data_IF_811196330639
#
_entry.id   IF_811196330639
#
_cell.length_a   1.000
_cell.length_b   1.000
_cell.length_c   1.000
_cell.angle_alpha   90.00
_cell.angle_beta   90.00
_cell.angle_gamma   90.00
#
_symmetry.space_group_name_H-M   'P 1'
#
loop_
_entity.id
_entity.type
_entity.pdbx_description
1 polymer ?
#
# COMPACT_ATOMS: atom_id res chain seq x y z
N UNK A 1 -10.96 19.41 -24.61
CA UNK A 1 -10.66 19.73 -23.10
C UNK A 1 -11.82 19.96 -22.07
N UNK A 2 -11.82 19.18 -21.26
CA UNK A 2 -13.38 19.18 -19.55
C UNK A 2 -13.54 20.54 -19.97
N UNK A 3 -15.42 20.12 -19.88
CA UNK A 3 -15.92 21.20 -20.65
C UNK A 3 -17.08 21.34 -18.98
N UNK A 4 -16.68 22.49 -18.16
CA UNK A 4 -17.45 22.53 -16.69
C UNK A 4 -16.75 23.36 -15.75
N UNK A 5 -17.31 24.01 -15.09
CA UNK A 5 -16.27 24.10 -13.59
C UNK A 5 -15.32 23.36 -12.83
N UNK A 6 -13.97 24.38 -13.08
CA UNK A 6 -12.91 23.63 -12.12
C UNK A 6 -12.88 23.83 -11.05
N UNK A 7 -12.92 22.42 -9.74
CA UNK A 7 -12.23 22.72 -8.71
C UNK A 7 -11.11 22.24 -8.29
N UNK A 8 -10.34 22.91 -7.16
CA UNK A 8 -8.73 22.35 -6.84
C UNK A 8 -8.37 22.98 -5.47
N UNK A 9 -7.80 22.60 -4.95
CA UNK A 9 -7.20 23.48 -3.82
C UNK A 9 -6.77 24.54 -4.02
N UNK A 10 -6.33 25.38 -2.97
CA UNK A 10 -6.46 27.16 -2.94
C UNK A 10 -4.59 27.47 -2.77
N UNK A 11 -4.23 28.33 -3.28
CA UNK A 11 -2.93 28.35 -3.24
C UNK A 11 -1.91 28.47 -2.27
N UNK A 12 -2.65 28.46 -0.76
CA UNK A 12 -2.10 28.22 0.53
C UNK A 12 -2.29 26.65 0.61
N UNK A 13 -2.88 25.79 -0.38
CA UNK A 13 -3.19 24.45 0.42
C UNK A 13 -2.48 23.43 -0.57
N UNK A 14 -2.41 24.01 -2.47
CA UNK A 14 -1.87 23.07 -3.38
C UNK A 14 -0.42 22.84 -2.78
N UNK A 15 0.35 21.51 -3.64
CA UNK A 15 1.72 21.26 -3.73
C UNK A 15 2.07 22.36 -4.66
N UNK A 16 1.42 22.71 -5.32
CA UNK A 16 2.12 23.61 -6.50
C UNK A 16 1.00 24.39 -6.87
N UNK A 17 1.24 25.54 -6.16
CA UNK A 17 0.26 27.08 -5.82
C UNK A 17 -0.41 27.55 -7.03
N UNK A 18 0.62 27.57 -7.91
CA UNK A 18 0.08 28.05 -9.79
C UNK A 18 -0.94 27.19 -10.40
N UNK A 19 -1.18 26.28 -9.94
CA UNK A 19 -2.06 25.27 -10.34
C UNK A 19 -3.61 26.32 -10.26
N UNK A 20 -3.71 26.64 -8.88
CA UNK A 20 -4.97 27.34 -8.58
C UNK A 20 -5.52 28.52 -9.50
N UNK A 21 -4.59 29.20 -10.17
CA UNK A 21 -4.79 30.09 -10.92
C UNK A 21 -5.70 29.29 -12.12
N UNK A 22 -5.81 28.51 -12.36
CA UNK A 22 -6.98 27.33 -13.41
C UNK A 22 -7.70 27.09 -12.44
N UNK A 23 -8.27 27.23 -11.59
CA UNK A 23 -9.29 26.88 -10.89
C UNK A 23 -10.63 28.04 -10.81
N UNK A 24 -11.79 27.44 -10.85
CA UNK A 24 -12.81 28.03 -10.81
C UNK A 24 -13.46 28.20 -8.68
N UNK A 25 -13.37 27.51 -8.38
CA UNK A 25 -13.71 26.93 -7.13
C UNK A 25 -12.60 26.64 -6.63
N UNK A 26 -11.84 27.15 -6.02
CA UNK A 26 -10.44 27.02 -4.49
C UNK A 26 -10.97 26.90 -3.36
N UNK A 27 -10.32 25.56 -2.71
CA UNK A 27 -10.90 25.05 -1.19
C UNK A 27 -9.49 24.88 -0.15
N UNK A 28 -9.54 25.75 0.32
CA UNK A 28 -8.65 25.70 1.27
C UNK A 28 -8.68 24.53 2.34
N UNK A 29 -7.37 23.72 2.69
CA UNK A 29 -7.27 22.26 2.87
C UNK A 29 -6.44 23.01 3.59
N UNK A 30 -6.29 22.28 5.00
CA UNK A 30 -4.54 22.28 5.73
C UNK A 30 -3.42 21.36 4.93
N UNK A 31 -2.26 21.98 5.15
CA UNK A 31 -1.48 20.70 4.49
C UNK A 31 -0.93 19.61 5.24
N UNK A 32 -0.83 19.93 6.54
CA UNK A 32 -0.66 19.12 7.56
C UNK A 32 -1.03 17.55 7.92
N UNK A 33 -2.54 17.57 6.89
CA UNK A 33 -3.96 16.44 7.11
C UNK A 33 -3.05 15.47 5.72
N UNK A 34 -3.65 14.29 5.97
CA UNK A 34 -3.28 13.40 5.47
C UNK A 34 -3.53 13.37 3.70
N UNK A 35 -2.93 13.04 2.45
CA UNK A 35 -3.29 13.25 1.43
C UNK A 35 -4.69 12.45 1.09
N UNK A 36 -5.37 11.36 1.92
CA UNK A 36 -6.30 10.61 1.66
C UNK A 36 -7.63 12.06 1.86
N UNK A 37 -7.47 12.36 2.95
CA UNK A 37 -8.03 13.43 3.93
C UNK A 37 -8.54 14.69 3.22
N UNK A 38 -7.26 15.04 2.83
CA UNK A 38 -7.26 16.46 2.06
C UNK A 38 -8.05 16.70 0.52
N UNK A 39 -8.19 15.48 -0.06
CA UNK A 39 -8.43 14.91 -1.57
C UNK A 39 -10.47 14.92 -0.70
N UNK A 40 -10.88 13.80 0.10
CA UNK A 40 -12.03 13.90 0.74
C UNK A 40 -12.62 15.25 1.12
N UNK A 41 -12.04 16.00 1.72
CA UNK A 41 -12.44 17.54 2.20
C UNK A 41 -12.14 18.14 1.10
N UNK A 42 -11.57 18.44 0.35
CA UNK A 42 -11.71 19.13 -0.89
C UNK A 42 -12.58 18.34 -2.01
N UNK A 43 -13.54 16.88 -2.42
CA UNK A 43 -14.59 16.64 -2.77
C UNK A 43 -15.81 17.12 -1.89
N UNK A 44 -15.54 16.34 -0.50
CA UNK A 44 -16.90 17.33 0.26
C UNK A 44 -17.29 18.83 0.11
N UNK A 45 -16.35 19.58 0.19
CA UNK A 45 -16.38 20.88 0.30
C UNK A 45 -16.86 21.76 -1.38
N UNK A 46 -16.80 21.05 -2.43
CA UNK A 46 -17.25 21.35 -4.01
C UNK A 46 -18.29 20.53 -3.77
N UNK A 47 -18.74 19.57 -3.58
CA UNK A 47 -20.29 18.47 -4.31
C UNK A 47 -20.98 18.78 -2.91
N UNK A 48 -20.52 19.54 -2.12
CA UNK A 48 -21.58 19.55 -0.67
C UNK A 48 -22.48 18.71 0.32
N UNK A 49 -21.21 17.59 -0.13
CA UNK A 49 -21.68 16.43 1.48
C UNK A 49 -20.93 16.53 2.58
N UNK A 50 -21.40 16.04 3.51
CA UNK A 50 -20.35 15.42 4.88
C UNK A 50 -19.42 14.34 4.54
N UNK A 51 -18.09 14.74 5.05
CA UNK A 51 -17.56 13.59 5.22
C UNK A 51 -17.42 12.24 6.32
N UNK A 52 -17.92 11.72 5.72
CA UNK A 52 -18.00 10.69 6.26
C UNK A 52 -16.76 9.72 7.19
N UNK A 53 -16.66 9.20 8.19
CA UNK A 53 -15.31 8.25 9.02
C UNK A 53 -16.03 7.12 9.35
N UNK A 54 -15.76 5.82 9.54
CA UNK A 54 -14.37 5.02 8.87
C UNK A 54 -13.85 5.58 7.38
N UNK A 55 -13.28 5.89 6.76
CA UNK A 55 -12.88 5.88 5.34
C UNK A 55 -13.44 4.15 4.73
N UNK A 56 -14.31 4.96 3.73
CA UNK A 56 -14.44 3.42 2.50
C UNK A 56 -14.10 4.02 1.27
N UNK A 57 -13.80 2.98 0.42
CA UNK A 57 -12.75 3.05 -0.80
C UNK A 57 -14.18 2.68 -1.75
N UNK A 58 -14.95 2.22 -1.35
CA UNK A 58 -15.94 1.48 -2.63
C UNK A 58 -15.57 0.52 -3.52
N UNK A 59 -14.32 -0.16 -3.08
CA UNK A 59 -13.32 -1.08 -3.86
C UNK A 59 -13.44 -2.41 -3.66
N UNK A 60 -14.28 -3.44 -4.68
CA UNK A 60 -14.03 -4.87 -4.66
C UNK A 60 -13.21 -5.27 -5.47
N UNK A 61 -12.20 -6.20 -5.38
CA UNK A 61 -11.22 -6.94 -5.85
C UNK A 61 -11.99 -7.85 -7.08
N UNK A 62 -12.00 -8.25 -8.44
CA UNK A 62 -12.40 -8.96 -9.29
C UNK A 62 -11.81 -10.39 -8.63
N UNK A 63 -12.60 -11.35 -9.59
CA UNK A 63 -12.79 -12.60 -9.16
C UNK A 63 -11.92 -13.08 -10.09
N UNK A 64 -10.48 -12.90 -10.15
CA UNK A 64 -9.54 -13.59 -11.08
C UNK A 64 -9.21 -14.82 -10.64
N UNK A 65 -9.10 -15.39 -11.80
CA UNK A 65 -8.57 -17.05 -11.69
C UNK A 65 -7.31 -16.89 -11.89
N UNK A 66 -6.22 -17.17 -10.53
CA UNK A 66 -4.87 -17.80 -10.30
C UNK A 66 -4.61 -19.04 -10.14
N UNK A 67 -4.54 -19.95 -11.21
CA UNK A 67 -4.04 -21.39 -11.58
C UNK A 67 -2.81 -21.76 -10.70
N UNK A 68 -2.12 -20.63 -10.88
CA UNK A 68 -0.90 -21.17 -10.17
C UNK A 68 -0.49 -20.52 -8.64
N UNK A 69 -1.70 -20.12 -7.94
CA UNK A 69 -1.47 -19.98 -6.66
C UNK A 69 -2.22 -21.57 -5.86
N UNK A 70 -1.27 -21.65 -4.92
CA UNK A 70 -1.74 -23.35 -4.42
C UNK A 70 -2.80 -22.58 -3.79
N UNK A 71 -3.77 -23.51 -3.04
CA UNK A 71 -4.94 -23.70 -1.90
C UNK A 71 -3.78 -23.37 -0.92
N UNK A 72 -4.60 -22.93 0.34
CA UNK A 72 -4.10 -22.61 1.48
C UNK A 72 -4.05 -21.55 1.82
N UNK A 73 -3.15 -20.91 3.20
CA UNK A 73 -2.90 -19.40 3.72
C UNK A 73 -1.94 -19.25 3.05
N UNK A 74 -1.83 -17.75 2.89
CA UNK A 74 -0.39 -16.95 2.33
C UNK A 74 -0.49 -15.17 2.54
N UNK A 75 0.61 -15.19 2.99
CA UNK A 75 1.21 -13.58 3.07
C UNK A 75 1.22 -13.05 1.50
N UNK A 76 1.50 -11.74 1.12
CA UNK A 76 1.89 -11.05 0.03
C UNK A 76 3.29 -10.19 0.97
N UNK A 77 4.24 -10.54 0.24
CA UNK A 77 5.69 -9.39 0.69
C UNK A 77 5.64 -8.44 -0.53
N UNK A 78 5.25 -7.71 -0.79
CA UNK A 78 5.54 -6.26 -1.66
C UNK A 78 6.72 -5.82 -1.43
N UNK A 79 7.92 -6.37 -1.84
CA UNK A 79 9.02 -6.07 -1.81
C UNK A 79 10.12 -5.28 -2.60
N UNK A 80 9.45 -4.83 -3.32
CA UNK A 80 9.91 -3.75 -4.28
C UNK A 80 8.90 -2.64 -4.53
N UNK A 81 9.66 -1.44 -4.79
CA UNK A 81 9.11 -0.26 -5.14
C UNK A 81 10.42 0.54 -6.30
N UNK A 82 9.73 2.12 -6.60
CA UNK A 82 10.47 2.77 -7.53
C UNK A 82 11.56 3.48 -7.09
N UNK A 83 12.30 3.21 -5.93
CA UNK A 83 13.43 3.44 -5.30
C UNK A 83 13.96 2.84 -4.25
N UNK A 84 15.52 2.87 -4.88
CA UNK A 84 16.20 2.13 -3.51
C UNK A 84 16.17 2.79 -1.98
N UNK A 85 16.39 3.21 -1.75
CA UNK A 85 16.07 4.10 -0.77
C UNK A 85 15.20 3.17 0.36
N UNK A 86 14.10 3.32 -0.12
CA UNK A 86 12.26 2.87 0.48
C UNK A 86 12.63 0.88 0.25
N UNK A 87 13.60 0.57 0.56
CA UNK A 87 13.57 -0.59 0.60
C UNK A 87 14.19 -1.12 1.39
N UNK A 88 13.08 -2.32 1.93
CA UNK A 88 13.74 -2.74 3.45
C UNK A 88 14.53 -4.52 3.29
N UNK A 89 15.45 -4.46 3.59
CA UNK A 89 17.11 -5.02 3.77
C UNK A 89 16.30 -6.45 3.11
N UNK A 90 17.19 -7.17 2.60
CA UNK A 90 16.97 -8.44 1.91
C UNK A 90 16.73 -9.96 3.26
N UNK A 91 17.44 -9.52 3.90
CA UNK A 91 17.64 -10.33 5.22
C UNK A 91 16.35 -10.08 6.16
N UNK A 92 16.15 -9.01 6.36
CA UNK A 92 14.75 -8.66 7.26
C UNK A 92 13.60 -9.66 6.34
N UNK A 93 13.41 -9.09 4.92
CA UNK A 93 12.66 -10.43 4.58
C UNK A 93 12.44 -11.68 4.74
N UNK A 94 13.82 -12.29 4.55
CA UNK A 94 14.11 -13.40 4.69
C UNK A 94 14.04 -14.28 6.34
N UNK A 95 14.05 -13.13 7.33
CA UNK A 95 13.46 -13.38 8.23
C UNK A 95 12.08 -13.66 8.76
N UNK A 96 11.25 -12.33 8.05
CA UNK A 96 10.25 -12.36 8.30
C UNK A 96 9.61 -13.91 7.65
N UNK A 97 9.77 -14.00 6.66
CA UNK A 97 9.44 -14.94 5.43
C UNK A 97 9.74 -16.43 6.40
N UNK A 98 10.70 -15.89 7.25
CA UNK A 98 10.71 -17.85 8.37
C UNK A 98 9.35 -17.83 9.15
N UNK A 99 9.51 -16.88 9.33
CA UNK A 99 8.11 -16.78 10.67
C UNK A 99 7.29 -17.20 10.40
N UNK A 100 6.63 -16.80 8.87
CA UNK A 100 5.13 -16.78 8.25
C UNK A 100 5.12 -18.52 8.40
N UNK A 101 6.30 -19.13 7.19
CA UNK A 101 6.49 -20.40 7.43
C UNK A 101 6.70 -21.11 8.13
N UNK A 102 7.01 -21.12 9.49
CA UNK A 102 6.62 -21.55 11.00
C UNK A 102 4.86 -21.94 11.02
N UNK A 103 4.51 -20.27 10.99
CA UNK A 103 2.74 -21.01 10.96
C UNK A 103 2.09 -21.37 9.91
N UNK A 104 3.10 -22.21 8.88
CA UNK A 104 2.31 -22.44 7.75
C UNK A 104 1.62 -21.78 6.83
N UNK A 105 1.93 -20.83 6.79
CA UNK A 105 1.78 -19.46 5.08
C UNK A 105 2.70 -19.48 4.31
N UNK A 106 2.55 -20.05 3.25
CA UNK A 106 3.36 -19.41 2.05
C UNK A 106 3.52 -17.93 2.06
N UNK A 107 4.71 -17.66 1.71
CA UNK A 107 5.12 -16.18 0.66
C UNK A 107 4.97 -15.88 -0.64
N UNK A 108 4.05 -15.05 -0.91
CA UNK A 108 3.88 -14.69 -2.62
C UNK A 108 4.69 -13.67 -2.92
N UNK A 109 5.64 -13.24 -3.50
CA UNK A 109 6.33 -12.43 -4.16
C UNK A 109 5.85 -12.32 -5.24
N UNK A 110 4.91 -11.03 -5.26
CA UNK A 110 4.72 -10.12 -6.73
C UNK A 110 5.57 -8.98 -6.98
N UNK A 111 5.73 -9.14 -8.66
CA UNK A 111 6.55 -8.11 -8.95
C UNK A 111 6.36 -7.36 -10.42
N UNK A 112 6.45 -6.41 -10.94
CA UNK A 112 6.14 -5.28 -11.96
C UNK A 112 7.35 -5.57 -12.30
N UNK A 113 8.46 -5.37 -12.77
CA UNK A 113 9.48 -5.10 -13.67
C UNK A 113 10.55 -6.28 -13.57
N UNK A 114 11.89 -6.56 -14.52
CA UNK A 114 12.57 -7.39 -14.66
C UNK A 114 13.61 -7.11 -13.28
N UNK A 115 13.76 -6.24 -12.56
CA UNK A 115 14.51 -6.18 -11.53
C UNK A 115 13.79 -6.52 -10.20
N UNK A 116 12.16 -6.12 -9.85
CA UNK A 116 11.91 -6.24 -9.06
C UNK A 116 11.74 -8.01 -9.17
N UNK A 117 11.75 -8.48 -10.41
CA UNK A 117 11.76 -9.88 -10.48
C UNK A 117 12.91 -10.88 -10.20
N UNK A 118 13.87 -10.23 -10.57
CA UNK A 118 15.20 -10.88 -9.85
C UNK A 118 15.08 -10.73 -8.33
N UNK A 119 14.84 -9.34 -7.99
CA UNK A 119 14.83 -9.52 -6.07
C UNK A 119 13.86 -10.57 -5.46
N UNK A 120 12.65 -10.23 -6.16
CA UNK A 120 11.79 -12.08 -5.49
C UNK A 120 12.48 -13.33 -5.26
N UNK A 121 13.12 -13.29 -6.97
CA UNK A 121 13.60 -14.63 -7.22
C UNK A 121 14.92 -14.75 -6.05
N UNK A 122 16.11 -14.08 -6.10
CA UNK A 122 17.11 -13.86 -4.36
C UNK A 122 15.86 -14.22 -3.26
N UNK A 123 15.17 -13.23 -3.03
CA UNK A 123 14.29 -13.73 -1.68
C UNK A 123 13.97 -15.03 -1.61
N UNK A 124 13.13 -15.44 -3.01
CA UNK A 124 12.37 -17.03 -2.72
C UNK A 124 13.54 -17.92 -2.42
N UNK A 125 14.51 -17.85 -3.06
CA UNK A 125 15.63 -19.11 -3.26
C UNK A 125 16.27 -19.06 -1.71
N UNK A 126 15.69 -18.27 -0.85
CA UNK A 126 15.96 -17.69 0.89
C UNK A 126 14.93 -18.29 1.28
N UNK A 127 13.56 -18.17 1.17
CA UNK A 127 12.82 -18.49 2.00
C UNK A 127 12.08 -19.58 1.42
N UNK A 128 11.85 -20.90 2.61
CA UNK A 128 11.32 -21.66 2.17
C UNK A 128 10.18 -21.61 1.62
N UNK A 129 9.39 -22.59 0.68
CA UNK A 129 7.99 -22.45 0.33
C UNK A 129 7.16 -20.88 -0.15
N UNK A 130 8.08 -19.94 -0.29
CA UNK A 130 7.66 -19.14 -1.12
C UNK A 130 7.67 -19.05 -2.99
N UNK A 131 6.95 -18.31 -3.15
CA UNK A 131 6.00 -18.40 -4.71
C UNK A 131 6.35 -17.20 -5.55
N UNK A 132 7.57 -16.90 -5.75
CA UNK A 132 8.00 -16.29 -7.51
C UNK A 132 6.30 -15.84 -8.36
N UNK A 133 5.07 -14.81 -7.96
CA UNK A 133 4.22 -14.65 -8.58
C UNK A 133 4.33 -14.60 -10.50
N UNK A 134 3.93 -15.26 -10.85
CA UNK A 134 4.11 -14.67 -12.61
C UNK A 134 3.85 -13.25 -12.66
N UNK A 135 3.82 -12.76 -13.95
CA UNK A 135 3.42 -11.13 -14.22
C UNK A 135 2.08 -11.31 -14.15
N UNK A 136 1.56 -10.16 -13.11
CA UNK A 136 0.40 -9.92 -12.78
C UNK A 136 -0.51 -8.52 -13.97
N UNK A 137 -1.62 -8.75 -14.63
CA UNK A 137 -2.30 -7.52 -14.71
C UNK A 137 -2.92 -6.80 -13.21
N UNK A 138 -3.56 -5.63 -13.27
CA UNK A 138 -3.91 -5.38 -11.98
C UNK A 138 -4.91 -6.05 -11.56
N UNK A 139 -5.99 -6.63 -11.86
CA UNK A 139 -7.04 -7.75 -12.01
C UNK A 139 -7.01 -8.93 -10.85
N UNK A 140 -5.36 -9.67 -11.52
CA UNK A 140 -5.27 -10.24 -10.58
C UNK A 140 -4.27 -9.96 -9.54
N UNK A 141 -3.56 -8.94 -9.29
CA UNK A 141 -2.98 -8.21 -8.37
C UNK A 141 -4.10 -8.01 -7.20
N UNK A 142 -4.99 -7.63 -7.75
CA UNK A 142 -6.37 -7.37 -6.70
C UNK A 142 -6.95 -8.42 -6.27
N UNK A 143 -7.15 -9.67 -7.25
CA UNK A 143 -7.75 -11.12 -6.68
C UNK A 143 -6.90 -11.84 -5.70
N UNK A 144 -5.39 -11.21 -5.64
CA UNK A 144 -3.94 -11.78 -4.96
C UNK A 144 -4.77 -11.30 -3.66
N UNK A 145 -4.11 -10.23 -3.99
CA UNK A 145 -4.18 -9.15 -2.32
C UNK A 145 -5.56 -9.67 -1.49
N UNK A 146 -6.30 -9.65 -2.07
CA UNK A 146 -7.35 -9.46 -1.39
C UNK A 146 -8.05 -10.83 -0.46
N UNK A 147 -7.55 -11.78 -1.16
CA UNK A 147 -7.47 -12.89 -0.80
C UNK A 147 -6.03 -13.73 0.57
N UNK A 148 -5.20 -12.37 0.76
CA UNK A 148 -4.13 -12.97 1.37
C UNK A 148 -4.71 -12.76 2.81
N UNK A 149 -3.74 -13.73 4.26
CA UNK A 149 -4.19 -13.44 5.49
C UNK A 149 -3.60 -11.94 5.93
N UNK A 150 -2.54 -11.33 5.50
CA UNK A 150 -2.05 -10.32 5.41
C UNK A 150 -1.02 -9.73 4.58
N UNK A 151 -0.84 -8.85 4.21
CA UNK A 151 0.04 -7.98 3.37
C UNK A 151 1.30 -7.21 4.06
N UNK A 152 2.54 -7.38 3.71
CA UNK A 152 3.40 -6.58 4.53
C UNK A 152 4.27 -5.82 3.22
N UNK A 153 4.69 -4.52 2.94
CA UNK A 153 4.67 -4.33 1.72
C UNK A 153 6.06 -2.94 1.81
N UNK A 154 6.77 -1.95 1.37
CA UNK A 154 7.33 -1.49 1.51
C UNK A 154 6.34 -0.58 0.95
N UNK A 155 6.97 1.65 1.12
CA UNK A 155 6.12 2.11 0.27
C UNK A 155 5.71 2.27 -1.40
N UNK A 156 4.46 1.70 -1.13
CA UNK A 156 4.47 1.10 -3.07
C UNK A 156 2.84 1.13 -3.20
N UNK A 157 2.39 1.46 -4.47
CA UNK A 157 1.08 1.76 -4.44
C UNK A 157 -0.06 0.45 -4.37
N UNK A 158 0.74 -0.53 -4.36
CA UNK A 158 -0.03 -1.72 -4.09
C UNK A 158 -0.59 -2.42 -2.41
N UNK A 159 0.59 -1.43 -1.73
CA UNK A 159 0.25 -1.22 -0.16
C UNK A 159 -0.80 -0.90 -0.13
N UNK A 160 -1.15 0.65 -0.38
CA UNK A 160 -2.47 1.24 -0.74
C UNK A 160 -3.40 1.04 -1.04
N UNK A 161 -3.78 0.13 -2.39
CA UNK A 161 -4.47 -0.91 -2.85
C UNK A 161 -4.93 -1.72 -1.68
N UNK A 162 -4.45 -2.27 -1.25
CA UNK A 162 -4.56 -3.96 -0.01
C UNK A 162 -4.99 -3.12 0.94
N UNK A 163 -5.30 -1.78 1.84
CA UNK A 163 -5.77 -1.32 2.20
C UNK A 163 -6.83 -0.70 1.98
N UNK A 164 -6.74 -0.63 0.93
CA UNK A 164 -8.32 0.16 0.26
C UNK A 164 -9.12 -0.93 -0.08
N UNK A 165 -8.51 -2.06 -0.57
CA UNK A 165 -9.45 -3.47 -0.37
C UNK A 165 -10.21 -3.74 1.20
N UNK A 166 -9.40 -3.46 2.83
CA UNK A 166 -10.30 -3.74 3.70
C UNK A 166 -8.97 -4.95 3.87
N UNK A 167 -7.80 -5.38 3.19
CA UNK A 167 -6.51 -6.62 3.55
C UNK A 167 -6.00 -6.01 4.81
N UNK A 168 -5.35 -7.17 6.08
CA UNK A 168 -4.63 -6.68 6.90
C UNK A 168 -3.43 -6.40 6.15
N UNK A 169 -2.63 -4.77 6.37
CA UNK A 169 -1.47 -4.47 5.64
C UNK A 169 -0.26 -4.00 6.91
N UNK A 170 0.54 -4.44 7.00
CA UNK A 170 2.00 -3.59 7.63
C UNK A 170 2.49 -2.81 6.28
N UNK A 171 2.71 -1.39 6.42
CA UNK A 171 3.10 -0.87 5.45
C UNK A 171 4.10 0.00 6.33
N UNK A 172 5.30 -0.44 5.12
CA UNK A 172 6.82 -0.23 6.02
C UNK A 172 7.79 0.91 4.81
N UNK A 173 8.21 2.11 5.70
CA UNK A 173 8.62 3.13 5.95
C UNK A 173 9.88 3.07 6.18
N UNK A 174 11.08 3.43 5.33
CA UNK A 174 12.06 3.00 5.49
C UNK A 174 13.24 4.62 5.12
N UNK A 175 12.04 5.57 4.42
CA UNK A 175 12.91 7.26 3.86
C UNK A 175 11.34 7.77 3.81
N UNK A 176 10.32 7.22 4.11
CA UNK A 176 9.42 8.50 3.83
C UNK A 176 9.01 8.62 4.61
N UNK A 177 7.90 10.02 5.04
CA UNK A 177 6.69 10.45 6.45
C UNK A 177 5.75 9.41 5.68
N UNK A 178 5.19 8.28 6.83
CA UNK A 178 3.68 8.04 6.81
C UNK A 178 2.91 9.15 7.21
N UNK A 179 3.04 9.87 7.66
CA UNK A 179 1.92 10.87 8.81
C UNK A 179 0.76 11.43 7.27
N UNK A 180 1.57 11.84 5.96
CA UNK A 180 0.89 12.63 5.30
C UNK A 180 0.50 11.77 4.15
N UNK A 181 1.10 10.51 3.79
CA UNK A 181 1.17 9.77 2.76
C UNK A 181 1.04 7.78 2.42
N UNK A 182 1.11 7.64 4.08
CA UNK A 182 1.27 6.11 4.68
C UNK A 182 -0.01 5.64 3.86
N UNK A 183 -0.51 4.43 3.92
CA UNK A 183 -1.66 3.39 3.92
C UNK A 183 -2.40 4.39 4.88
N UNK A 184 -3.57 3.91 4.91
CA UNK A 184 -5.03 4.93 5.35
C UNK A 184 -6.46 4.19 5.41
N UNK A 185 -6.71 3.54 6.20
CA UNK A 185 -7.51 2.43 6.42
C UNK A 185 -7.88 2.60 7.64
N UNK A 186 -8.96 1.47 7.87
CA UNK A 186 -9.19 1.10 9.49
C UNK A 186 -7.92 0.48 10.25
N UNK A 187 -8.28 -0.16 11.08
CA UNK A 187 -7.34 -0.42 12.06
C UNK A 187 -6.46 -1.77 11.81
N UNK A 188 -6.99 -2.12 10.81
CA UNK A 188 -6.09 -3.31 9.95
C UNK A 188 -4.98 -2.84 9.44
N UNK A 189 -5.11 -1.37 8.78
CA UNK A 189 -3.96 -0.84 7.98
C UNK A 189 -2.72 -0.09 8.91
N UNK A 190 -1.51 -0.31 9.32
CA UNK A 190 -1.03 -0.34 9.99
C UNK A 190 0.94 0.43 9.26
N UNK A 191 0.81 1.59 9.86
CA UNK A 191 2.53 2.24 9.12
C UNK A 191 3.86 2.01 9.72
N UNK A 192 4.67 1.09 9.65
CA UNK A 192 5.53 1.35 10.64
C UNK A 192 7.07 1.73 9.43
N UNK A 193 7.32 2.81 10.68
CA UNK A 193 9.00 3.16 10.32
C UNK A 193 8.77 4.72 9.59
N UNK A 194 10.01 5.23 9.21
CA UNK A 194 10.04 6.37 8.67
C UNK A 194 11.11 7.09 8.17
N UNK A 195 11.54 8.42 8.50
CA UNK A 195 12.94 9.15 7.84
C UNK A 195 13.40 9.09 9.20
N UNK A 196 14.58 7.79 8.50
CA UNK A 196 15.83 7.60 9.43
C UNK A 196 15.24 6.47 10.56
N UNK A 197 13.70 5.80 10.34
CA UNK A 197 13.54 5.03 11.39
C UNK A 197 13.23 3.81 10.34
N UNK A 198 13.93 2.99 9.74
CA UNK A 198 13.50 1.59 9.46
C UNK A 198 13.03 0.44 10.20
N UNK A 199 12.10 0.17 9.97
CA UNK A 199 11.19 -0.79 10.90
C UNK A 199 12.41 -2.42 11.16
N UNK A 200 12.00 -2.32 12.32
CA UNK A 200 12.77 -3.84 13.04
C UNK A 200 11.97 -4.90 12.12
N UNK A 201 12.34 -5.91 12.23
CA UNK A 201 11.96 -7.48 11.83
C UNK A 201 10.68 -7.98 12.60
N UNK A 202 11.32 -7.86 14.39
CA UNK A 202 10.64 -8.25 15.67
C UNK A 202 9.22 -7.51 15.54
N UNK A 203 9.30 -6.28 15.18
CA UNK A 203 8.14 -5.11 15.22
C UNK A 203 7.09 -5.33 14.24
N UNK A 204 7.59 -5.85 12.81
CA UNK A 204 6.72 -5.85 11.43
C UNK A 204 6.27 -7.39 12.27
N UNK A 205 6.70 -8.50 12.91
CA UNK A 205 6.23 -9.69 12.98
C UNK A 205 4.90 -9.35 13.84
N UNK A 206 5.27 -8.49 15.26
CA UNK A 206 4.64 -8.30 16.07
C UNK A 206 3.23 -7.35 15.85
N UNK A 207 3.44 -6.61 14.83
CA UNK A 207 2.26 -5.86 14.55
C UNK A 207 1.73 -6.85 13.18
N UNK A 208 2.08 -7.46 12.39
CA UNK A 208 1.74 -8.66 11.50
C UNK A 208 0.66 -9.46 12.35
N UNK A 209 0.85 -10.43 13.14
CA UNK A 209 0.66 -11.00 14.17
C UNK A 209 -0.80 -10.79 14.91
N UNK A 210 -0.79 -9.78 14.94
CA UNK A 210 -1.94 -8.73 15.92
C UNK A 210 -3.12 -8.22 14.58
N UNK A 211 -2.64 -8.21 13.54
CA UNK A 211 -3.59 -7.78 12.82
C UNK A 211 -4.20 -8.61 11.31
N UNK A 212 -3.91 -9.92 11.35
CA UNK A 212 -3.93 -10.83 10.74
C UNK A 212 -5.16 -11.99 11.07
#
# INVERSE_FOLDING_TARGET
LAQGSRAGLAWNSAREPLAALFYDYRVSVEKNRHAVERNRLLAGKVLGYAIESPVDYGITAPNADLPWLPDGYYTVFLHATSRDDKLWPESHWVALGAHFNAKGLRCILPWGSATEQARAERLAAQIPHSIVAPRLTLDEAASLLARADVVIGVDTGLAHFAAALNVPVVALYCSTEPGLTGVYAGSRAVNLGGIGKTPDVAEVIATADKIA
#
